data_IF_866675152907
#
_entry.id   IF_866675152907
#
_cell.length_a   1.000
_cell.length_b   1.000
_cell.length_c   1.000
_cell.angle_alpha   90.00
_cell.angle_beta   90.00
_cell.angle_gamma   90.00
#
_symmetry.space_group_name_H-M   'P 1'
#
loop_
_entity.id
_entity.type
_entity.pdbx_description
1 polymer ?
#
# COMPACT_ATOMS: atom_id res chain seq x y z
N UNK A 1 6.43 -5.87 11.53
CA UNK A 1 7.50 -6.92 10.07
C UNK A 1 6.26 -6.31 8.81
N UNK A 2 6.59 -5.09 7.77
CA UNK A 2 6.05 -4.88 6.49
C UNK A 2 6.37 -5.86 5.62
N UNK A 3 6.31 -7.23 5.18
CA UNK A 3 6.68 -7.95 4.23
C UNK A 3 5.60 -7.73 2.72
N UNK A 4 6.27 -6.87 2.02
CA UNK A 4 5.45 -7.35 0.83
C UNK A 4 5.59 -5.77 0.03
N UNK A 5 7.02 -5.27 -0.54
CA UNK A 5 6.79 -4.68 -2.08
C UNK A 5 8.09 -5.00 -2.42
N UNK A 6 8.67 -5.79 -3.74
CA UNK A 6 9.64 -6.11 -4.20
C UNK A 6 9.92 -4.91 -4.70
N UNK A 7 11.43 -4.71 -4.47
CA UNK A 7 12.02 -3.75 -4.45
C UNK A 7 12.57 -2.80 -6.14
N UNK A 8 12.15 -3.79 -6.80
CA UNK A 8 12.16 -2.97 -8.57
C UNK A 8 10.77 -2.69 -9.29
N UNK A 9 10.17 -3.03 -8.64
CA UNK A 9 8.38 -2.19 -8.92
C UNK A 9 8.61 -0.74 -8.25
N UNK A 10 9.04 -0.45 -7.17
CA UNK A 10 9.31 0.76 -6.45
C UNK A 10 10.19 1.79 -7.45
N UNK A 11 11.47 1.47 -8.26
CA UNK A 11 12.14 1.72 -8.64
C UNK A 11 11.53 2.29 -10.18
N UNK A 12 10.80 1.43 -10.68
CA UNK A 12 9.92 1.75 -12.31
C UNK A 12 9.04 2.33 -12.30
N UNK A 13 8.02 2.71 -11.10
CA UNK A 13 7.04 3.33 -10.80
C UNK A 13 7.60 4.78 -10.60
N UNK A 14 8.21 5.16 -9.83
CA UNK A 14 8.69 5.92 -9.24
C UNK A 14 9.74 7.37 -10.58
N UNK A 15 10.25 6.77 -11.11
CA UNK A 15 11.03 7.22 -12.40
C UNK A 15 10.14 7.56 -13.18
N UNK A 16 8.73 6.86 -13.91
CA UNK A 16 8.22 7.35 -15.35
C UNK A 16 6.82 8.63 -14.33
N UNK A 17 6.24 8.27 -13.23
CA UNK A 17 5.78 9.41 -12.91
C UNK A 17 6.23 11.56 -12.34
N UNK A 18 7.07 11.15 -12.71
CA UNK A 18 7.95 12.64 -12.06
C UNK A 18 8.61 13.25 -13.67
N UNK A 19 8.75 12.55 -14.48
CA UNK A 19 9.63 12.83 -15.89
C UNK A 19 7.93 13.43 -16.79
N UNK A 20 6.56 13.09 -16.25
CA UNK A 20 5.68 13.40 -16.98
C UNK A 20 4.78 14.44 -16.72
N UNK A 21 5.28 15.40 -15.60
CA UNK A 21 4.86 16.19 -14.79
C UNK A 21 5.52 17.34 -14.93
N UNK A 22 6.93 17.27 -15.10
CA UNK A 22 7.78 18.92 -14.62
C UNK A 22 8.48 19.36 -16.44
N UNK A 23 7.65 18.64 -17.75
CA UNK A 23 8.47 19.14 -18.42
C UNK A 23 6.52 19.80 -20.03
N UNK A 24 6.02 20.25 -19.33
CA UNK A 24 4.92 21.72 -18.92
C UNK A 24 4.90 22.67 -18.30
N UNK A 25 5.40 24.38 -18.88
CA UNK A 25 5.53 25.37 -18.27
C UNK A 25 3.79 26.13 -18.35
N UNK A 26 3.28 26.50 -17.19
CA UNK A 26 1.74 27.29 -16.55
C UNK A 26 2.20 28.22 -17.41
N UNK A 27 0.31 28.29 -17.87
CA UNK A 27 -0.43 29.83 -17.70
C UNK A 27 -1.08 30.13 -17.24
N UNK A 28 -0.46 30.75 -15.99
CA UNK A 28 -1.70 31.49 -15.34
C UNK A 28 -2.26 32.77 -15.98
N UNK A 29 -3.94 32.95 -15.93
CA UNK A 29 -4.03 34.05 -14.76
C UNK A 29 -5.70 33.65 -14.68
N UNK A 30 -6.09 33.98 -13.36
CA UNK A 30 -7.35 35.11 -13.20
C UNK A 30 -8.65 34.30 -13.33
N UNK A 31 -8.86 34.38 -11.49
CA UNK A 31 -10.09 34.67 -10.73
C UNK A 31 -11.68 34.77 -11.41
N UNK A 32 -12.59 34.39 -11.49
CA UNK A 32 -14.14 34.27 -10.79
C UNK A 32 -14.95 32.90 -10.29
N UNK A 33 -15.57 33.55 -9.21
CA UNK A 33 -16.76 32.82 -8.51
C UNK A 33 -17.78 32.98 -9.38
N UNK A 34 -18.46 31.83 -9.09
CA UNK A 34 -20.09 31.72 -8.51
C UNK A 34 -20.53 30.44 -8.45
N UNK A 35 -21.48 30.00 -7.63
CA UNK A 35 -22.21 28.73 -7.07
C UNK A 35 -23.62 28.40 -7.88
N UNK A 36 -24.09 26.89 -7.94
CA UNK A 36 -25.17 26.78 -8.39
C UNK A 36 -25.63 25.32 -8.47
N UNK A 37 -26.68 25.21 -6.78
CA UNK A 37 -27.03 24.23 -6.76
C UNK A 37 -28.46 23.77 -7.75
N UNK A 38 -28.44 21.83 -7.30
CA UNK A 38 -29.51 21.56 -7.36
C UNK A 38 -29.51 20.18 -8.04
N UNK A 39 -29.86 19.51 -6.93
CA UNK A 39 -31.18 17.93 -7.24
C UNK A 39 -31.02 16.85 -8.34
N UNK A 40 -31.44 15.58 -7.90
CA UNK A 40 -31.39 14.75 -8.34
C UNK A 40 -31.16 13.55 -8.73
N UNK A 41 -31.88 12.56 -7.83
CA UNK A 41 -32.24 11.09 -7.73
C UNK A 41 -32.84 10.86 -8.58
N UNK A 42 -32.96 9.76 -9.19
CA UNK A 42 -33.72 7.97 -8.89
C UNK A 42 -33.40 6.44 -9.07
N UNK A 43 -33.33 6.00 -8.57
CA UNK A 43 -33.18 4.24 -8.48
C UNK A 43 -33.34 4.03 -9.75
N UNK A 44 -32.33 2.86 -9.79
CA UNK A 44 -32.52 1.23 -10.29
C UNK A 44 -33.78 0.70 -11.05
N UNK A 45 -33.63 -0.03 -11.68
CA UNK A 45 -32.85 -1.45 -11.67
C UNK A 45 -32.35 -2.29 -12.48
N UNK A 46 -31.28 -3.47 -12.26
CA UNK A 46 -31.56 -4.89 -12.60
C UNK A 46 -30.16 -5.25 -13.11
N UNK A 47 -29.43 -6.45 -12.82
CA UNK A 47 -29.60 -7.50 -13.50
C UNK A 47 -28.31 -7.25 -14.49
N UNK A 48 -26.97 -7.92 -14.26
CA UNK A 48 -26.26 -8.54 -15.13
C UNK A 48 -25.60 -9.79 -14.13
N UNK A 49 -25.54 -10.83 -14.08
CA UNK A 49 -24.81 -12.09 -13.60
C UNK A 49 -23.83 -12.53 -14.24
N UNK A 50 -22.26 -11.97 -14.02
CA UNK A 50 -21.32 -12.07 -14.40
C UNK A 50 -20.79 -13.47 -13.86
N UNK A 51 -20.61 -14.63 -14.81
CA UNK A 51 -19.78 -16.01 -14.47
C UNK A 51 -18.22 -15.20 -14.36
N UNK A 52 -17.85 -14.80 -13.21
CA UNK A 52 -16.23 -14.82 -13.52
C UNK A 52 -15.63 -15.69 -13.24
N UNK A 53 -15.13 -16.83 -13.91
CA UNK A 53 -14.20 -17.99 -13.46
C UNK A 53 -13.47 -17.77 -12.12
N UNK A 54 -13.66 -18.80 -11.23
CA UNK A 54 -12.74 -19.20 -10.17
C UNK A 54 -11.40 -19.04 -10.51
N UNK A 55 -10.73 -17.84 -10.25
CA UNK A 55 -9.07 -17.62 -9.83
C UNK A 55 -8.76 -18.91 -9.16
N UNK A 56 -8.00 -20.19 -9.81
CA UNK A 56 -7.48 -20.82 -8.60
C UNK A 56 -6.52 -20.59 -7.61
N UNK A 57 -7.25 -20.57 -6.60
CA UNK A 57 -6.06 -20.12 -5.57
C UNK A 57 -4.57 -20.97 -5.62
N UNK A 58 -3.93 -20.27 -5.09
CA UNK A 58 -2.43 -20.81 -4.99
C UNK A 58 -2.85 -22.03 -4.34
N UNK A 59 -2.49 -23.24 -5.36
CA UNK A 59 -1.92 -24.46 -4.64
C UNK A 59 -1.28 -24.33 -3.24
N UNK A 60 -1.36 -25.61 -2.78
CA UNK A 60 -1.19 -26.23 -1.50
C UNK A 60 0.28 -25.43 -1.59
N UNK A 61 0.79 -24.47 -1.02
CA UNK A 61 2.17 -25.02 -0.74
C UNK A 61 2.39 -26.52 -0.02
N UNK A 62 3.08 -27.03 -0.61
CA UNK A 62 3.60 -28.68 -0.25
C UNK A 62 4.89 -27.71 1.15
N UNK A 63 4.99 -27.92 2.14
CA UNK A 63 5.69 -27.76 2.74
C UNK A 63 6.79 -28.95 2.39
N UNK A 64 7.99 -27.57 2.54
CA UNK A 64 9.05 -28.68 2.44
C UNK A 64 9.21 -29.54 2.89
N UNK A 65 8.98 -30.84 2.42
CA UNK A 65 8.92 -32.27 3.35
C UNK A 65 10.65 -32.01 3.63
N UNK A 66 10.62 -32.16 4.95
CA UNK A 66 11.91 -32.74 5.44
C UNK A 66 13.02 -33.46 5.07
N UNK A 67 12.32 -34.46 4.14
CA UNK A 67 13.36 -34.96 3.36
C UNK A 67 13.53 -34.74 1.95
N UNK A 68 13.56 -33.44 1.77
CA UNK A 68 14.11 -32.45 0.31
C UNK A 68 15.85 -31.79 0.95
N UNK A 69 15.83 -31.92 2.27
CA UNK A 69 16.93 -31.64 3.34
C UNK A 69 18.42 -32.31 3.24
N UNK A 70 17.55 -33.65 2.98
CA UNK A 70 18.69 -35.04 3.13
C UNK A 70 18.94 -35.39 1.56
N UNK A 71 19.65 -35.21 1.21
CA UNK A 71 20.66 -35.31 -0.15
C UNK A 71 20.11 -37.15 -0.77
N UNK A 72 19.70 -37.18 -1.93
CA UNK A 72 19.66 -38.32 -2.12
C UNK A 72 21.38 -39.22 -1.86
N UNK A 73 21.16 -39.71 -0.71
CA UNK A 73 22.15 -40.94 -0.61
C UNK A 73 21.62 -42.29 -0.56
N UNK A 74 22.03 -43.06 -1.76
CA UNK A 74 21.89 -44.33 -1.33
C UNK A 74 22.51 -45.33 -0.57
N UNK A 75 21.99 -45.29 0.26
CA UNK A 75 22.77 -46.53 1.53
C UNK A 75 21.64 -46.09 2.63
N UNK A 76 21.48 -48.18 2.46
CA UNK A 76 20.91 -48.98 3.45
C UNK A 76 21.16 -49.05 5.24
N UNK A 77 20.87 -47.78 5.21
CA UNK A 77 21.44 -47.32 6.91
C UNK A 77 20.66 -46.72 7.87
N UNK A 78 19.48 -47.48 9.12
CA UNK A 78 18.81 -47.21 10.04
C UNK A 78 19.75 -45.67 9.79
N UNK A 79 18.95 -44.43 10.04
CA UNK A 79 19.43 -43.31 10.58
C UNK A 79 18.49 -43.45 11.78
N UNK A 80 19.40 -43.52 13.06
CA UNK A 80 19.05 -43.30 14.05
C UNK A 80 19.40 -41.73 14.49
N UNK A 81 18.85 -40.66 13.86
CA UNK A 81 18.89 -39.54 14.10
C UNK A 81 18.59 -38.76 15.52
N UNK A 82 19.16 -38.76 16.21
CA UNK A 82 18.87 -37.88 17.78
C UNK A 82 18.66 -36.77 17.22
N UNK A 83 17.14 -36.42 17.12
CA UNK A 83 16.56 -34.99 16.86
C UNK A 83 16.64 -33.98 17.80
N UNK A 84 17.76 -34.25 18.76
CA UNK A 84 17.80 -33.28 20.02
C UNK A 84 18.02 -31.79 19.08
N UNK A 85 17.29 -31.20 19.54
CA UNK A 85 16.80 -29.18 18.69
C UNK A 85 17.82 -28.60 20.09
N UNK A 86 18.97 -28.12 19.68
CA UNK A 86 19.87 -27.47 20.67
C UNK A 86 18.94 -26.24 20.43
N UNK A 87 18.40 -25.94 21.65
CA UNK A 87 17.61 -24.35 22.02
C UNK A 87 18.61 -23.49 22.71
N UNK A 88 19.88 -23.88 22.78
CA UNK A 88 20.56 -22.69 22.90
C UNK A 88 21.49 -22.28 21.31
N UNK A 89 21.33 -22.97 20.49
CA UNK A 89 21.44 -22.54 19.21
C UNK A 89 20.43 -21.08 18.98
N UNK A 90 20.73 -20.47 18.56
CA UNK A 90 20.04 -19.39 17.99
C UNK A 90 18.81 -19.54 16.24
N UNK A 91 19.62 -20.39 15.89
CA UNK A 91 18.89 -20.93 14.38
C UNK A 91 17.97 -22.11 14.73
N UNK A 92 17.97 -22.63 15.75
CA UNK A 92 17.35 -23.95 16.15
C UNK A 92 16.23 -23.59 16.20
N UNK A 93 16.09 -22.39 17.32
CA UNK A 93 15.52 -21.78 18.03
C UNK A 93 14.32 -21.01 16.82
N UNK A 94 14.95 -19.92 15.82
CA UNK A 94 14.47 -19.60 14.67
C UNK A 94 13.15 -20.48 13.93
N UNK A 95 14.24 -21.84 13.61
CA UNK A 95 13.21 -22.66 12.63
C UNK A 95 11.87 -23.51 13.76
N UNK A 96 12.22 -23.85 14.82
CA UNK A 96 11.17 -24.33 15.27
C UNK A 96 9.92 -23.39 15.69
N UNK A 97 10.42 -21.97 16.04
CA UNK A 97 9.34 -21.08 15.86
C UNK A 97 9.33 -20.03 14.70
N UNK A 98 9.47 -20.97 13.38
CA UNK A 98 9.33 -20.36 11.60
C UNK A 98 8.33 -21.55 12.16
N UNK A 99 8.57 -22.97 11.79
CA UNK A 99 7.67 -23.48 11.61
C UNK A 99 6.09 -24.04 12.55
N UNK A 100 6.45 -23.49 13.62
CA UNK A 100 5.13 -23.51 14.61
C UNK A 100 3.99 -22.63 13.94
N UNK A 101 4.63 -21.49 14.28
CA UNK A 101 4.13 -19.89 13.79
C UNK A 101 3.34 -20.20 12.08
N UNK A 102 3.91 -20.96 11.17
CA UNK A 102 3.71 -21.71 9.99
C UNK A 102 2.22 -22.56 10.10
N UNK A 103 2.26 -23.49 10.84
CA UNK A 103 1.47 -24.63 11.35
C UNK A 103 0.55 -23.94 12.02
N UNK A 104 0.63 -23.09 12.77
CA UNK A 104 -0.63 -22.16 13.36
C UNK A 104 -1.43 -21.34 12.38
N UNK A 105 -0.69 -20.86 11.78
CA UNK A 105 -1.27 -19.93 10.21
C UNK A 105 -1.73 -20.66 9.66
N UNK A 106 -1.44 -21.92 9.27
CA UNK A 106 -2.41 -22.69 8.13
C UNK A 106 -3.77 -23.59 8.64
N UNK A 107 -3.32 -23.89 10.37
CA UNK A 107 -4.26 -24.00 11.22
C UNK A 107 -5.56 -23.30 10.94
N UNK A 108 -5.14 -21.95 11.52
CA UNK A 108 -6.50 -20.64 11.44
C UNK A 108 -6.62 -20.69 10.01
N UNK A 109 -6.08 -20.72 8.72
CA UNK A 109 -6.91 -20.09 7.30
C UNK A 109 -7.71 -21.45 7.34
N UNK A 110 -7.34 -23.07 7.52
CA UNK A 110 -8.38 -24.05 7.61
C UNK A 110 -9.85 -23.52 8.46
N UNK A 111 -9.62 -23.25 9.43
CA UNK A 111 -10.78 -22.87 10.61
C UNK A 111 -11.44 -21.83 9.51
N UNK A 112 -10.71 -20.83 9.57
CA UNK A 112 -11.39 -19.47 8.81
C UNK A 112 -11.99 -20.27 7.15
N UNK A 113 -11.98 -20.91 6.94
CA UNK A 113 -12.62 -20.97 5.61
C UNK A 113 -13.40 -22.15 5.73
N UNK A 114 -13.45 -22.76 6.88
CA UNK A 114 -14.58 -23.50 7.48
C UNK A 114 -15.74 -22.62 7.83
N UNK A 115 -15.52 -21.36 8.75
CA UNK A 115 -16.10 -20.50 9.32
C UNK A 115 -16.89 -19.90 8.26
N UNK A 116 -16.17 -19.91 7.05
CA UNK A 116 -17.26 -19.03 5.83
C UNK A 116 -18.05 -19.34 5.38
N UNK A 117 -17.92 -20.74 5.79
CA UNK A 117 -19.65 -21.67 4.94
C UNK A 117 -20.87 -21.30 5.84
N UNK A 118 -20.85 -20.37 6.60
CA UNK A 118 -21.84 -20.27 7.78
C UNK A 118 -21.86 -18.64 7.49
N UNK A 119 -23.15 -17.79 7.27
CA UNK A 119 -23.76 -16.78 7.52
C UNK A 119 -23.60 -16.14 8.17
N UNK A 120 -23.46 -16.67 9.62
CA UNK A 120 -23.40 -15.87 10.85
C UNK A 120 -22.31 -16.73 12.50
N UNK A 121 -21.95 -15.90 12.93
CA UNK A 121 -21.12 -16.86 13.96
C UNK A 121 -21.88 -17.70 14.80
N UNK A 122 -23.66 -17.37 15.35
CA UNK A 122 -24.16 -17.88 16.00
C UNK A 122 -24.39 -19.28 14.86
N UNK A 123 -24.35 -19.32 13.61
CA UNK A 123 -24.62 -20.41 13.24
C UNK A 123 -23.52 -21.13 12.81
N UNK A 124 -22.02 -20.95 13.09
CA UNK A 124 -21.44 -21.59 13.09
C UNK A 124 -20.73 -21.97 14.42
N UNK A 125 -21.13 -21.63 15.64
CA UNK A 125 -20.92 -21.79 16.83
C UNK A 125 -21.91 -22.97 16.95
N UNK A 126 -22.68 -23.46 16.75
CA UNK A 126 -23.72 -24.72 16.49
C UNK A 126 -23.33 -25.64 15.69
N UNK A 127 -21.92 -25.51 14.97
CA UNK A 127 -21.25 -26.52 14.00
C UNK A 127 -20.02 -26.21 14.36
N UNK A 128 -19.23 -26.95 15.52
CA UNK A 128 -17.98 -27.01 15.48
C UNK A 128 -16.76 -27.51 14.47
N UNK A 129 -15.68 -27.24 14.18
CA UNK A 129 -15.05 -28.15 13.36
C UNK A 129 -14.66 -29.41 14.10
N UNK A 130 -14.34 -30.38 13.69
CA UNK A 130 -14.18 -32.02 14.19
C UNK A 130 -12.63 -31.84 14.86
N UNK A 131 -12.05 -31.26 13.81
CA UNK A 131 -10.24 -30.87 14.35
C UNK A 131 -10.48 -30.25 15.60
N UNK A 132 -10.97 -29.44 16.43
CA UNK A 132 -11.15 -28.42 17.17
C UNK A 132 -12.14 -29.02 18.47
N UNK A 133 -11.39 -28.31 19.74
CA UNK A 133 -12.45 -28.57 20.56
C UNK A 133 -13.67 -27.52 21.00
N UNK A 134 -14.88 -26.90 21.37
CA UNK A 134 -16.11 -26.68 21.05
C UNK A 134 -15.12 -24.89 21.82
N UNK A 135 -14.45 -25.13 23.14
CA UNK A 135 -13.54 -23.71 23.55
C UNK A 135 -12.91 -23.28 22.35
N UNK A 136 -11.65 -23.78 21.73
CA UNK A 136 -11.07 -23.22 20.62
C UNK A 136 -11.89 -22.92 19.81
N UNK A 137 -13.17 -23.77 19.08
CA UNK A 137 -13.79 -23.31 18.08
C UNK A 137 -14.41 -22.01 18.48
N UNK A 138 -14.68 -21.72 19.57
CA UNK A 138 -15.78 -20.43 19.98
C UNK A 138 -14.39 -19.38 19.83
N UNK A 139 -13.61 -19.71 20.50
CA UNK A 139 -12.20 -18.45 20.51
C UNK A 139 -11.95 -18.14 19.14
N UNK A 140 -11.68 -19.25 17.81
CA UNK A 140 -11.63 -18.72 16.75
C UNK A 140 -12.45 -18.10 16.05
N UNK A 141 -14.28 -18.17 15.99
CA UNK A 141 -15.05 -17.67 16.01
C UNK A 141 -15.24 -16.20 16.14
N UNK A 142 -14.38 -15.64 17.72
CA UNK A 142 -14.56 -14.99 18.59
C UNK A 142 -13.55 -13.73 17.50
N UNK A 143 -12.24 -14.59 17.22
CA UNK A 143 -10.88 -13.63 16.77
C UNK A 143 -11.80 -13.59 15.15
N UNK A 144 -12.58 -14.59 14.33
CA UNK A 144 -13.20 -14.41 13.02
C UNK A 144 -13.81 -12.87 13.22
N UNK A 145 -14.50 -13.05 13.96
CA UNK A 145 -15.77 -12.12 14.15
C UNK A 145 -14.76 -10.41 14.88
N UNK A 146 -13.98 -10.94 15.43
CA UNK A 146 -13.47 -9.45 15.72
C UNK A 146 -12.95 -8.41 15.07
N UNK A 147 -13.33 -7.30 15.14
CA UNK A 147 -13.08 -6.05 14.55
C UNK A 147 -11.78 -6.19 14.02
N UNK A 148 -10.79 -5.95 15.08
CA UNK A 148 -9.48 -5.98 14.32
C UNK A 148 -9.16 -7.17 13.42
N UNK A 149 -9.63 -8.15 12.86
CA UNK A 149 -9.41 -9.09 11.83
C UNK A 149 -10.25 -8.89 10.93
N UNK A 150 -11.16 -8.38 10.96
CA UNK A 150 -11.80 -7.39 9.89
C UNK A 150 -11.56 -6.59 9.15
N UNK A 151 -11.12 -5.74 10.05
CA UNK A 151 -10.35 -4.49 9.59
C UNK A 151 -9.09 -4.68 8.52
N UNK A 152 -8.08 -5.79 9.29
CA UNK A 152 -7.08 -6.32 8.64
C UNK A 152 -7.29 -6.99 7.03
N UNK A 153 -8.67 -7.98 7.38
CA UNK A 153 -9.10 -8.80 5.88
C UNK A 153 -9.21 -8.13 5.02
N UNK A 154 -10.12 -7.02 5.23
CA UNK A 154 -10.79 -6.19 3.87
C UNK A 154 -9.47 -4.89 3.72
N UNK A 155 -8.57 -4.55 4.82
CA UNK A 155 -7.30 -3.99 4.03
C UNK A 155 -6.72 -5.09 3.00
N UNK A 156 -6.20 -6.49 3.55
CA UNK A 156 -5.63 -7.03 2.57
C UNK A 156 -6.37 -7.57 1.44
N UNK A 157 -7.57 -7.57 1.55
CA UNK A 157 -8.24 -7.32 0.35
C UNK A 157 -7.91 -6.60 -0.86
N UNK A 158 -8.33 -5.23 0.13
CA UNK A 158 -7.86 -4.00 -1.07
C UNK A 158 -6.32 -3.97 -1.24
N UNK A 159 -5.43 -4.31 -0.74
CA UNK A 159 -3.79 -4.36 -0.75
C UNK A 159 -3.79 -5.75 -2.01
N UNK A 160 -4.89 -6.65 -1.95
CA UNK A 160 -4.34 -7.69 -3.07
C UNK A 160 -4.71 -7.31 -4.76
N UNK A 161 -5.89 -6.31 -4.35
CA UNK A 161 -6.60 -6.16 -5.69
C UNK A 161 -5.70 -4.56 -6.58
N UNK A 162 -4.27 -4.29 -5.45
CA UNK A 162 -3.50 -3.52 -6.08
C UNK A 162 -2.56 -3.68 -6.70
N UNK A 163 -2.35 -5.46 -6.75
CA UNK A 163 -1.50 -6.20 -7.19
C UNK A 163 -1.81 -6.58 -8.96
N UNK A 164 -0.76 -5.87 -9.69
CA UNK A 164 -1.60 -5.59 -11.26
C UNK A 164 -0.79 -6.96 -11.83
N UNK A 165 0.32 -7.34 -11.69
CA UNK A 165 1.77 -8.29 -12.22
C UNK A 165 1.68 -9.32 -11.15
N UNK A 166 1.47 -10.21 -11.52
CA UNK A 166 2.13 -11.59 -10.54
C UNK A 166 3.52 -12.22 -11.40
N UNK A 167 5.03 -12.61 -10.53
CA UNK A 167 5.54 -12.88 -10.83
C UNK A 167 5.73 -14.53 -11.54
N UNK A 168 6.63 -15.29 -11.91
CA UNK A 168 6.15 -16.41 -12.70
C UNK A 168 7.50 -17.63 -11.79
N UNK A 169 8.14 -16.61 -11.13
CA UNK A 169 9.09 -17.43 -10.21
C UNK A 169 8.86 -18.56 -9.00
N UNK A 170 7.70 -18.44 -8.93
CA UNK A 170 6.94 -20.07 -7.77
C UNK A 170 8.02 -19.22 -7.04
N UNK A 171 8.46 -20.70 -6.19
CA UNK A 171 8.99 -20.77 -4.42
C UNK A 171 10.45 -19.91 -4.55
N UNK A 172 11.20 -20.17 -5.90
CA UNK A 172 12.31 -18.86 -6.05
C UNK A 172 12.15 -17.88 -5.71
N UNK A 173 13.16 -17.20 -5.08
CA UNK A 173 13.15 -15.81 -4.48
C UNK A 173 14.36 -15.43 -5.55
N UNK A 174 13.50 -13.93 -5.71
CA UNK A 174 14.32 -13.03 -6.57
C UNK A 174 16.23 -12.86 -6.51
N UNK A 175 16.30 -13.10 -5.01
CA UNK A 175 17.80 -13.00 -5.01
C UNK A 175 18.35 -14.23 -5.32
N UNK A 176 17.62 -15.34 -5.33
CA UNK A 176 18.24 -17.09 -5.61
C UNK A 176 18.39 -17.02 -7.10
N UNK A 177 17.21 -16.22 -7.87
CA UNK A 177 17.49 -16.36 -9.47
C UNK A 177 18.41 -15.24 -9.71
N UNK A 178 18.87 -14.32 -9.41
CA UNK A 178 20.31 -13.23 -9.38
C UNK A 178 21.53 -14.10 -9.15
N UNK A 179 21.41 -14.86 -8.56
CA UNK A 179 22.51 -15.84 -7.58
C UNK A 179 22.62 -16.97 -8.99
N UNK A 180 22.08 -17.10 -9.61
CA UNK A 180 22.03 -18.37 -10.65
C UNK A 180 22.09 -17.80 -12.05
N UNK A 181 21.66 -16.85 -12.54
CA UNK A 181 21.88 -15.88 -13.23
C UNK A 181 23.47 -15.79 -13.74
N UNK A 182 24.36 -15.14 -12.57
CA UNK A 182 25.46 -14.99 -11.99
C UNK A 182 26.56 -16.03 -12.05
N UNK A 183 25.70 -16.80 -12.01
CA UNK A 183 27.22 -18.29 -12.15
C UNK A 183 27.00 -18.42 -13.95
N UNK A 184 26.25 -18.14 -14.56
CA UNK A 184 25.74 -18.49 -16.19
C UNK A 184 26.47 -17.95 -16.60
N UNK A 185 26.74 -16.50 -16.56
CA UNK A 185 27.12 -15.15 -17.63
C UNK A 185 27.74 -14.42 -16.78
N UNK A 186 28.98 -14.58 -17.36
CA UNK A 186 29.98 -13.48 -16.15
C UNK A 186 29.96 -12.33 -16.77
N UNK A 187 29.30 -12.07 -15.56
CA UNK A 187 28.83 -10.66 -15.70
C UNK A 187 28.08 -9.70 -14.79
N UNK A 188 28.18 -8.22 -14.76
CA UNK A 188 26.74 -7.41 -14.11
C UNK A 188 25.46 -7.93 -14.91
N UNK A 189 24.81 -8.31 -13.90
CA UNK A 189 23.47 -8.75 -14.21
C UNK A 189 22.42 -7.69 -14.87
N UNK A 190 22.60 -7.41 -15.78
CA UNK A 190 21.07 -6.51 -16.31
C UNK A 190 19.87 -6.97 -15.74
N UNK A 191 19.33 -5.43 -14.94
CA UNK A 191 17.76 -5.60 -14.53
C UNK A 191 16.64 -5.76 -15.10
N UNK A 192 16.54 -5.52 -15.94
CA UNK A 192 15.59 -5.93 -17.19
C UNK A 192 15.59 -7.75 -17.49
N UNK A 193 16.56 -7.80 -17.60
CA UNK A 193 16.81 -9.22 -17.56
C UNK A 193 16.79 -10.56 -16.73
N UNK A 194 17.11 -10.05 -15.65
CA UNK A 194 16.69 -10.34 -13.75
C UNK A 194 14.69 -10.31 -14.08
N UNK A 195 14.29 -9.29 -14.56
CA UNK A 195 12.89 -9.24 -14.38
C UNK A 195 12.54 -10.18 -15.59
N UNK A 196 12.73 -10.36 -16.51
CA UNK A 196 11.94 -10.96 -17.00
C UNK A 196 12.18 -12.80 -17.31
N UNK A 197 13.79 -12.74 -16.51
CA UNK A 197 13.50 -14.44 -15.71
C UNK A 197 12.40 -14.75 -14.80
N UNK A 198 12.05 -13.61 -14.13
CA UNK A 198 11.04 -14.09 -12.74
C UNK A 198 9.69 -13.77 -13.36
N UNK A 199 9.31 -13.06 -14.50
CA UNK A 199 8.26 -13.02 -15.38
C UNK A 199 7.47 -13.74 -16.38
N UNK A 200 8.28 -14.26 -16.86
CA UNK A 200 8.21 -15.49 -17.57
C UNK A 200 8.41 -16.44 -17.44
N UNK A 201 7.57 -17.84 -17.84
CA UNK A 201 7.39 -19.10 -17.65
C UNK A 201 8.37 -19.49 -17.64
N UNK A 202 9.34 -20.90 -17.94
CA UNK A 202 9.94 -22.04 -18.18
C UNK A 202 10.69 -21.70 -19.83
N UNK A 203 9.24 -21.50 -20.81
CA UNK A 203 9.58 -21.70 -21.82
C UNK A 203 9.57 -20.20 -22.66
N UNK A 204 9.86 -19.38 -21.57
CA UNK A 204 10.01 -17.60 -22.18
C UNK A 204 9.06 -16.75 -22.25
N UNK A 205 7.91 -17.66 -22.24
CA UNK A 205 6.47 -16.78 -22.68
C UNK A 205 6.07 -16.41 -20.96
N UNK A 206 5.41 -15.08 -21.54
CA UNK A 206 5.01 -14.28 -20.80
C UNK A 206 3.78 -14.45 -20.66
N UNK A 207 3.30 -14.68 -19.04
CA UNK A 207 1.91 -14.77 -18.41
C UNK A 207 0.77 -13.73 -18.16
N UNK A 208 1.44 -12.52 -18.20
CA UNK A 208 0.59 -11.55 -18.44
C UNK A 208 0.97 -10.33 -19.39
N UNK A 209 0.16 -9.64 -19.56
CA UNK A 209 0.74 -8.45 -20.68
C UNK A 209 1.19 -6.99 -20.50
N UNK A 210 1.06 -7.04 -18.81
CA UNK A 210 1.48 -5.89 -18.30
C UNK A 210 3.07 -6.35 -17.88
N UNK A 211 3.12 -7.58 -17.58
CA UNK A 211 4.40 -8.21 -17.17
C UNK A 211 5.48 -7.65 -18.72
N UNK A 212 5.32 -7.78 -19.33
CA UNK A 212 6.15 -7.54 -20.87
C UNK A 212 5.78 -5.78 -21.06
N UNK A 213 5.04 -5.46 -20.85
CA UNK A 213 4.86 -3.90 -20.91
C UNK A 213 5.94 -3.01 -19.97
N UNK A 214 5.87 -3.94 -18.56
CA UNK A 214 6.85 -4.02 -17.56
C UNK A 214 8.82 -3.31 -18.70
N UNK A 215 8.16 -4.88 -18.97
CA UNK A 215 9.23 -4.92 -19.28
C UNK A 215 10.17 -4.01 -20.40
N UNK A 216 9.30 -3.89 -21.42
CA UNK A 216 9.35 -3.01 -22.95
C UNK A 216 9.90 -2.13 -22.20
N UNK A 217 9.53 -1.13 -21.04
CA UNK A 217 10.06 -0.24 -20.59
C UNK A 217 11.45 0.02 -19.95
N UNK A 218 12.03 -1.32 -19.20
CA UNK A 218 12.87 -1.12 -18.54
C UNK A 218 14.18 -1.37 -19.47
N UNK A 219 13.65 -1.93 -20.33
CA UNK A 219 14.67 -2.78 -21.69
C UNK A 219 14.64 -1.27 -22.57
N UNK A 220 13.83 -0.55 -22.98
CA UNK A 220 13.90 1.45 -23.23
C UNK A 220 14.47 2.10 -22.53
N UNK A 221 14.57 2.38 -21.46
CA UNK A 221 15.37 2.69 -20.47
C UNK A 221 16.78 2.28 -20.15
N UNK A 222 17.25 1.07 -20.12
CA UNK A 222 18.41 0.43 -20.64
C UNK A 222 18.89 0.80 -21.50
N UNK A 223 18.55 0.83 -22.88
CA UNK A 223 19.22 1.29 -24.04
C UNK A 223 19.15 2.96 -23.93
N UNK A 224 18.66 3.30 -23.64
CA UNK A 224 18.97 4.94 -23.30
C UNK A 224 19.91 5.09 -22.69
N UNK A 225 20.25 4.26 -21.42
CA UNK A 225 21.52 4.79 -20.36
C UNK A 225 22.44 4.33 -21.42
N UNK A 226 22.43 3.69 -22.02
CA UNK A 226 23.86 2.88 -23.07
C UNK A 226 24.06 4.10 -23.96
N UNK A 227 23.09 4.49 -24.52
CA UNK A 227 23.43 5.92 -25.27
C UNK A 227 23.96 6.94 -24.84
N UNK A 228 23.46 7.41 -23.49
CA UNK A 228 24.11 8.21 -23.01
C UNK A 228 25.46 7.80 -22.24
N UNK A 229 25.82 6.66 -22.30
CA UNK A 229 27.10 6.28 -21.47
C UNK A 229 26.59 6.56 -20.26
N UNK A 230 25.62 6.63 -19.68
CA UNK A 230 25.51 6.36 -17.75
C UNK A 230 25.05 5.40 -17.25
N UNK A 231 25.26 4.72 -16.08
CA UNK A 231 25.75 4.05 -15.73
C UNK A 231 24.11 4.02 -14.93
N UNK A 232 23.25 2.47 -14.78
CA UNK A 232 22.00 2.75 -14.07
C UNK A 232 22.10 3.29 -12.66
N UNK A 233 23.19 3.02 -11.63
CA UNK A 233 23.61 3.22 -10.64
C UNK A 233 24.17 5.30 -10.43
N UNK A 234 24.63 5.43 -11.38
CA UNK A 234 24.32 7.06 -11.62
C UNK A 234 22.92 7.77 -12.17
N UNK A 235 22.37 7.20 -12.68
CA UNK A 235 21.14 7.86 -13.38
C UNK A 235 20.23 7.58 -11.84
N UNK A 236 20.11 6.47 -10.99
CA UNK A 236 19.53 6.59 -9.66
C UNK A 236 19.74 7.62 -8.84
N UNK A 237 21.10 7.91 -8.58
CA UNK A 237 21.83 9.40 -7.54
C UNK A 237 21.33 10.49 -8.84
N UNK A 238 21.55 10.71 -9.59
CA UNK A 238 21.05 11.77 -9.99
C UNK A 238 19.50 12.01 -9.98
N UNK A 239 18.49 11.05 -9.80
CA UNK A 239 16.69 10.94 -9.69
C UNK A 239 16.95 11.26 -8.31
N UNK A 240 17.56 10.33 -7.55
CA UNK A 240 17.75 10.82 -5.68
C UNK A 240 17.97 12.36 -5.44
N UNK A 241 18.69 13.24 -5.94
CA UNK A 241 19.14 14.66 -5.74
C UNK A 241 18.22 15.31 -6.35
N UNK A 242 17.46 14.88 -7.91
CA UNK A 242 16.64 15.85 -8.17
C UNK A 242 15.39 15.67 -7.10
N UNK A 243 14.53 14.62 -6.79
CA UNK A 243 13.83 14.27 -5.32
C UNK A 243 13.89 15.27 -4.53
N UNK A 244 14.95 15.59 -3.76
CA UNK A 244 15.73 15.86 -2.89
C UNK A 244 15.03 17.86 -2.73
N UNK A 245 15.69 17.63 -4.44
CA UNK A 245 15.78 19.08 -4.79
C UNK A 245 14.02 19.73 -4.99
N UNK A 246 13.21 18.85 -5.69
CA UNK A 246 12.02 18.86 -5.28
C UNK A 246 10.87 19.23 -4.25
N UNK A 247 11.43 18.34 -3.57
CA UNK A 247 11.00 18.58 -2.09
C UNK A 247 10.88 19.56 -1.11
N UNK A 248 12.69 20.20 -1.34
CA UNK A 248 13.01 21.59 -1.06
C UNK A 248 12.34 22.99 -1.60
N UNK A 249 11.99 23.00 -3.05
CA UNK A 249 11.44 23.48 -3.47
C UNK A 249 9.60 23.70 -3.07
N UNK A 250 9.13 22.34 -2.75
CA UNK A 250 7.64 22.16 -2.51
C UNK A 250 7.41 22.95 -1.10
N UNK A 251 8.80 22.41 -0.28
CA UNK A 251 8.68 23.03 0.96
C UNK A 251 8.65 24.59 1.42
N UNK A 252 9.59 25.38 0.35
CA UNK A 252 9.74 26.29 0.64
C UNK A 252 8.55 27.45 -0.27
N UNK A 253 8.13 27.09 -1.10
CA UNK A 253 6.82 27.57 -1.34
C UNK A 253 5.58 27.16 -0.96
N UNK A 254 5.50 26.40 0.41
CA UNK A 254 4.22 25.76 1.03
C UNK A 254 4.79 27.28 2.30
N UNK A 255 5.71 27.56 2.62
CA UNK A 255 6.21 28.69 3.39
C UNK A 255 5.42 29.84 3.21
N UNK A 256 5.55 30.05 2.02
CA UNK A 256 5.56 31.59 1.35
C UNK A 256 3.91 31.48 1.07
N UNK A 257 3.35 30.42 0.86
CA UNK A 257 2.37 30.50 0.94
C UNK A 257 1.05 30.71 2.51
N UNK A 258 2.02 29.60 3.25
CA UNK A 258 1.59 30.04 5.03
C UNK A 258 1.51 31.70 5.20
N UNK A 259 2.90 32.13 5.01
CA UNK A 259 3.09 33.67 5.50
C UNK A 259 2.08 34.44 4.57
N UNK A 260 1.60 34.28 3.22
CA UNK A 260 0.50 34.96 2.48
C UNK A 260 -0.55 34.67 3.28
N UNK A 261 -0.98 33.49 3.08
CA UNK A 261 -2.11 33.18 4.62
C UNK A 261 -2.24 34.21 5.68
N UNK A 262 -1.12 33.82 6.51
CA UNK A 262 -1.23 34.48 7.42
C UNK A 262 -1.37 36.32 7.31
N UNK A 263 -0.84 36.52 6.57
CA UNK A 263 -0.73 38.04 6.24
C UNK A 263 -1.85 38.82 5.66
N UNK A 264 -2.90 37.67 5.14
CA UNK A 264 -4.32 37.58 5.13
C UNK A 264 -5.17 38.04 6.42
N UNK A 265 -4.99 37.22 6.84
CA UNK A 265 -5.70 36.70 8.35
C UNK A 265 -5.62 38.02 9.18
N UNK A 266 -4.59 38.52 8.83
CA UNK A 266 -4.04 39.60 10.01
C UNK A 266 -5.11 40.92 9.74
N UNK A 267 -4.35 41.03 8.19
CA UNK A 267 -5.04 42.30 7.42
C UNK A 267 -6.43 42.15 7.44
N UNK A 268 -7.25 41.19 7.40
CA UNK A 268 -8.82 40.86 7.91
C UNK A 268 -9.22 41.00 9.17
N UNK A 269 -8.01 40.55 10.30
CA UNK A 269 -8.79 41.12 12.03
C UNK A 269 -8.71 42.68 11.60
N UNK A 270 -7.41 43.28 11.33
CA UNK A 270 -7.59 44.65 11.71
C UNK A 270 -8.85 45.32 10.94
N UNK A 271 -9.33 44.94 9.85
CA UNK A 271 -10.39 45.43 9.00
C UNK A 271 -12.08 45.33 10.32
N UNK A 272 -11.80 44.02 10.62
CA UNK A 272 -12.73 43.49 11.73
C UNK A 272 -13.13 44.23 12.53
N UNK A 273 -11.61 44.64 13.42
CA UNK A 273 -11.59 45.59 14.87
C UNK A 273 -12.04 46.81 14.15
N UNK A 274 -11.54 47.59 13.24
CA UNK A 274 -11.82 48.58 12.30
C UNK A 274 -13.64 49.28 12.57
N UNK A 275 -14.15 47.94 11.55
CA UNK A 275 -15.41 47.94 11.87
C UNK A 275 -16.27 48.22 12.87
N UNK A 276 -15.69 47.09 14.18
CA UNK A 276 -16.45 47.01 14.93
C UNK A 276 -16.30 48.32 16.18
N UNK A 277 -14.98 48.79 16.03
CA UNK A 277 -14.85 50.01 16.27
C UNK A 277 -16.13 51.09 16.10
N UNK A 278 -15.95 51.31 14.86
CA UNK A 278 -17.26 52.35 14.12
C UNK A 278 -18.65 51.75 14.36
N UNK A 279 -18.65 50.47 14.53
CA UNK A 279 -20.07 49.83 15.55
C UNK A 279 -20.59 50.46 16.67
N UNK A 280 -19.49 50.63 17.67
CA UNK A 280 -19.21 50.92 18.67
C UNK A 280 -19.33 51.85 19.19
N UNK A 281 -18.64 52.87 18.27
CA UNK A 281 -18.72 54.20 18.49
C UNK A 281 -20.47 54.57 17.83
N UNK A 282 -20.99 54.31 16.46
CA UNK A 282 -22.32 55.04 16.59
C UNK A 282 -23.47 54.79 17.03
N UNK A 283 -23.42 53.21 18.21
CA UNK A 283 -23.67 52.49 19.08
C UNK A 283 -23.74 53.87 20.63
N UNK A 284 -22.23 54.41 20.79
CA UNK A 284 -22.50 55.25 21.98
C UNK A 284 -22.99 56.33 21.38
N UNK A 285 -22.81 56.76 20.40
CA UNK A 285 -23.42 58.49 19.94
C UNK A 285 -24.88 58.36 19.51
N UNK A 286 -25.51 57.17 19.57
CA UNK A 286 -27.21 57.07 19.43
C UNK A 286 -27.74 56.87 20.69
N UNK A 287 -26.80 56.38 21.95
CA UNK A 287 -27.68 56.14 23.11
C UNK A 287 -27.20 57.94 24.00
N UNK A 288 -25.84 58.47 23.56
CA UNK A 288 -26.06 59.78 24.33
C UNK A 288 -27.16 60.79 24.02
N UNK A 289 -27.82 60.38 22.35
CA UNK A 289 -28.84 61.11 21.82
C UNK A 289 -29.87 61.01 22.39
N UNK A 290 -30.55 59.31 23.01
CA UNK A 290 -31.60 58.99 23.50
C UNK A 290 -31.80 59.56 24.69
N UNK A 291 -30.09 59.70 25.75
CA UNK A 291 -30.36 60.09 26.88
C UNK A 291 -30.67 61.73 26.73
N UNK A 292 -30.17 62.17 26.08
CA UNK A 292 -30.51 63.90 25.41
C UNK A 292 -31.66 64.18 25.43
N UNK A 293 -32.07 63.00 24.93
CA UNK A 293 -33.52 63.57 24.55
C UNK A 293 -34.54 63.36 25.94
N UNK A 294 -34.38 62.33 26.54
CA UNK A 294 -35.53 61.92 27.73
C UNK A 294 -34.94 62.94 28.89
N UNK A 295 -33.47 63.64 29.32
CA UNK A 295 -33.66 64.76 30.03
C UNK A 295 -34.05 66.02 29.56
N UNK A 296 -34.42 65.91 28.36
CA UNK A 296 -35.07 66.96 27.80
C UNK A 296 -36.92 67.14 27.57
N UNK A 297 -37.30 65.46 27.53
CA UNK A 297 -38.87 65.43 28.13
C UNK A 297 -38.64 65.40 29.66
N UNK A 298 -38.20 65.21 30.31
CA UNK A 298 -38.57 65.00 31.68
C UNK A 298 -38.22 66.42 32.37
N UNK A 299 -37.94 67.48 31.56
CA UNK A 299 -37.96 69.07 32.07
C UNK A 299 -38.88 69.73 31.98
N UNK A 300 -40.02 69.23 31.17
CA UNK A 300 -41.04 69.80 30.30
C UNK A 300 -42.52 69.08 31.47
#
# INVERSE_FOLDING_TARGET
MKRGRNFLQLLLESCIAQLLHSMSPIPSPSLRVNEGMSQGTPACPSSCASTSTSKRGRGRTRGVGLEKSLGSGSGSGKLSDHFDLDYTRQEDVRTVVETMMTARRTHRNRMHAYFKKFPSKEAALLKPHPDTTEEQWKELCDLFTSETFMKRSEQNKKNRSKLTVNHAAGSRSFQRTRACMKNQESGKINPAELYKKNYTNKDGVWTLEGAREIYERMDAFQRQCDLEGKSYTEIEHQLAKARDEIEAMRAAREKDLQEFAKKQAEMEATLRDHREEQRVEQERIRLEQEERMKREQERI
#
